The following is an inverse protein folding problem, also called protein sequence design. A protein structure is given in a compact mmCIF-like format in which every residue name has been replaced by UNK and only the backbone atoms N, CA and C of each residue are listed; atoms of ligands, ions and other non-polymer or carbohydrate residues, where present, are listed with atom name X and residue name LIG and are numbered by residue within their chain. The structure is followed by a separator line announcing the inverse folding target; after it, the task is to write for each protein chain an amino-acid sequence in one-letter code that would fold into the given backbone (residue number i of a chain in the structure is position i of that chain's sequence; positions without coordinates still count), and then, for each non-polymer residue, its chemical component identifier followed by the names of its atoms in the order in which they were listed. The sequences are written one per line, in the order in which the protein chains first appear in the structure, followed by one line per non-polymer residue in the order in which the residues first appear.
data_IF_229069350263
#
_entry.id   IF_229069350263
#
_cell.length_a   1.000
_cell.length_b   1.000
_cell.length_c   1.000
_cell.angle_alpha   90.00
_cell.angle_beta   90.00
_cell.angle_gamma   90.00
#
_symmetry.space_group_name_H-M   'P 1'
#
loop_
_entity.id
_entity.type
_entity.pdbx_description
1 polymer ?
#
# COMPACT_ATOMS: atom_id res chain seq x y z
N UNK A 1 20.11 22.88 -3.63
CA UNK A 1 19.25 23.20 -2.72
C UNK A 1 17.52 23.19 -2.50
N UNK A 2 17.28 23.49 -3.60
CA UNK A 2 15.45 23.23 -4.01
C UNK A 2 15.35 21.76 -4.05
N UNK A 3 15.93 20.89 -4.75
CA UNK A 3 15.09 19.46 -4.85
C UNK A 3 15.29 18.99 -3.41
N UNK A 4 16.71 19.16 -2.69
CA UNK A 4 16.65 18.42 -1.37
C UNK A 4 15.34 18.95 -0.50
N UNK A 5 15.41 20.15 -0.42
CA UNK A 5 13.40 20.52 0.35
C UNK A 5 12.60 19.84 -0.21
N UNK A 6 12.55 19.83 -1.05
CA UNK A 6 11.24 18.78 -2.02
C UNK A 6 11.48 17.52 -1.67
N UNK A 7 11.87 16.94 -1.32
CA UNK A 7 12.14 15.46 -1.41
C UNK A 7 11.95 15.64 0.31
N UNK A 8 12.52 16.06 1.51
CA UNK A 8 12.33 16.26 2.76
C UNK A 8 11.08 16.26 2.74
N UNK A 9 10.20 17.70 1.97
CA UNK A 9 8.95 17.86 2.37
C UNK A 9 7.96 16.91 2.24
N UNK A 10 7.65 16.38 0.66
CA UNK A 10 7.49 15.06 0.11
C UNK A 10 7.41 13.94 1.21
N UNK A 11 8.83 13.35 1.85
CA UNK A 11 9.21 12.63 2.72
C UNK A 11 8.19 12.67 3.94
N UNK A 12 8.15 14.06 4.68
CA UNK A 12 7.37 14.23 5.90
C UNK A 12 5.86 14.15 5.81
N UNK A 13 5.78 15.02 4.18
CA UNK A 13 4.19 14.73 4.24
C UNK A 13 3.81 13.09 4.08
N UNK A 14 4.35 12.23 3.18
CA UNK A 14 4.25 10.77 3.46
C UNK A 14 4.33 10.10 4.41
N UNK A 15 4.95 10.55 5.50
CA UNK A 15 5.05 10.15 7.04
C UNK A 15 4.01 10.34 7.87
N UNK A 16 3.44 11.68 7.83
CA UNK A 16 2.23 12.51 8.27
C UNK A 16 0.88 11.57 7.71
N UNK A 17 0.74 11.70 6.43
CA UNK A 17 0.26 11.06 6.18
C UNK A 17 -0.50 9.75 6.32
N UNK A 18 0.29 8.30 6.25
CA UNK A 18 0.18 6.90 6.55
C UNK A 18 0.04 7.17 8.11
N UNK A 19 0.38 8.10 9.09
CA UNK A 19 0.18 7.32 10.45
C UNK A 19 -1.14 8.37 11.01
N UNK A 20 -1.40 9.53 10.14
CA UNK A 20 -3.00 9.47 9.94
C UNK A 20 -3.89 8.50 9.63
N UNK A 21 -3.40 7.79 8.54
CA UNK A 21 -4.57 7.21 7.94
C UNK A 21 -4.76 5.74 9.21
N UNK A 22 -3.46 5.64 9.70
CA UNK A 22 -3.29 4.08 11.07
C UNK A 22 -4.38 5.15 12.30
N UNK A 23 -4.06 6.14 12.75
CA UNK A 23 -5.21 6.62 14.04
C UNK A 23 -6.46 6.87 13.04
N UNK A 24 -6.95 6.69 11.57
CA UNK A 24 -8.55 6.81 11.12
C UNK A 24 -8.62 5.49 11.33
N UNK A 25 -8.08 4.25 10.98
CA UNK A 25 -8.46 3.26 11.30
C UNK A 25 -8.16 2.68 12.44
N UNK A 26 -7.95 3.44 13.64
CA UNK A 26 -8.19 3.30 15.11
C UNK A 26 -7.06 2.35 15.71
N UNK A 27 -6.23 2.18 14.81
CA UNK A 27 -5.05 1.68 15.10
C UNK A 27 -4.17 2.79 16.88
N UNK A 28 -3.95 1.83 17.76
CA UNK A 28 -3.19 2.89 18.44
C UNK A 28 -1.55 3.52 18.00
N UNK A 29 -1.18 4.31 18.88
CA UNK A 29 -0.08 5.06 17.96
C UNK A 29 1.22 4.31 18.57
N UNK A 30 1.41 3.40 19.37
CA UNK A 30 3.05 3.14 19.18
C UNK A 30 2.69 1.81 17.85
N UNK A 31 1.65 1.33 18.11
CA UNK A 31 1.57 0.40 16.27
C UNK A 31 1.24 0.92 14.96
N UNK A 32 1.04 2.46 15.36
CA UNK A 32 1.25 3.32 14.00
C UNK A 32 2.94 3.56 13.50
N UNK A 33 3.74 3.46 14.88
CA UNK A 33 5.05 3.98 14.85
C UNK A 33 5.26 2.29 14.02
N UNK A 34 4.72 1.45 14.41
CA UNK A 34 5.98 0.47 14.27
C UNK A 34 5.30 0.06 13.01
N UNK A 35 4.19 0.31 12.20
CA UNK A 35 3.61 0.51 10.68
C UNK A 35 4.43 1.10 9.86
N UNK A 36 5.36 2.45 10.27
CA UNK A 36 5.90 3.39 9.70
C UNK A 36 7.45 2.77 9.44
N UNK A 37 7.89 1.75 10.59
CA UNK A 37 9.47 1.41 10.24
C UNK A 37 9.24 -0.47 9.26
N UNK A 38 8.10 -0.90 10.02
CA UNK A 38 7.68 -2.14 9.16
C UNK A 38 6.96 -2.85 8.74
N UNK A 39 5.90 -2.27 7.71
CA UNK A 39 5.00 -2.09 6.82
C UNK A 39 4.62 -3.43 6.23
N UNK A 40 5.55 -4.34 6.33
CA UNK A 40 5.35 -6.00 5.34
C UNK A 40 5.02 -6.76 6.82
N UNK A 41 5.16 -6.40 7.95
CA UNK A 41 5.50 -7.53 9.14
C UNK A 41 3.57 -6.86 10.05
N UNK A 42 3.28 -5.80 9.75
CA UNK A 42 1.98 -5.33 10.38
C UNK A 42 1.06 -5.34 9.59
N UNK A 43 0.85 -5.98 8.81
CA UNK A 43 -0.46 -6.08 7.31
C UNK A 43 -1.31 -7.21 7.89
N UNK A 44 -2.54 -6.22 8.48
CA UNK A 44 -3.54 -7.07 9.18
C UNK A 44 -4.24 -7.78 8.47
N UNK A 45 -5.37 -8.51 8.50
CA UNK A 45 -6.33 -9.81 7.95
C UNK A 45 -6.69 -9.04 7.16
N UNK A 46 -7.33 -7.81 7.18
CA UNK A 46 -7.93 -7.48 5.87
C UNK A 46 -7.17 -6.50 4.94
N UNK A 47 -5.50 -6.10 5.04
CA UNK A 47 -4.96 -5.84 4.15
C UNK A 47 -4.36 -6.83 3.55
N UNK A 48 -4.25 -7.91 3.51
CA UNK A 48 -3.85 -9.40 3.29
C UNK A 48 -4.84 -9.69 2.12
N UNK A 49 -6.08 -9.40 2.74
CA UNK A 49 -7.51 -10.33 1.71
C UNK A 49 -7.28 -8.86 0.22
N UNK A 50 -7.18 -7.74 0.53
CA UNK A 50 -6.96 -6.75 -0.06
C UNK A 50 -6.23 -7.20 -1.05
N UNK A 51 -4.74 -7.04 -0.91
CA UNK A 51 -3.68 -7.72 -1.25
C UNK A 51 -3.84 -9.10 -2.46
N UNK A 52 -4.52 -10.32 -1.55
CA UNK A 52 -4.71 -11.49 -2.89
C UNK A 52 -5.96 -10.82 -3.40
N UNK A 53 -7.01 -9.97 -3.53
CA UNK A 53 -7.91 -9.51 -4.23
C UNK A 53 -7.03 -9.38 -5.88
N UNK A 54 -6.35 -8.00 -4.98
CA UNK A 54 -6.11 -7.51 -6.21
C UNK A 54 -4.77 -8.53 -6.95
N UNK A 55 -3.91 -8.76 -6.05
CA UNK A 55 -2.94 -10.23 -7.44
C UNK A 55 -3.71 -11.08 -8.33
N UNK A 56 -5.79 -11.62 -7.53
CA UNK A 56 -6.17 -12.70 -8.28
C UNK A 56 -6.50 -11.44 -9.78
N UNK A 57 -6.93 -10.02 -9.33
CA UNK A 57 -7.61 -9.55 -10.47
C UNK A 57 -6.51 -9.24 -11.48
N UNK A 58 -5.11 -9.03 -11.34
CA UNK A 58 -4.39 -8.71 -12.16
C UNK A 58 -4.01 -9.98 -13.19
N UNK A 59 -3.77 -11.14 -11.86
CA UNK A 59 -3.59 -12.59 -13.08
C UNK A 59 -5.00 -12.96 -13.67
N UNK A 60 -5.79 -12.82 -13.05
CA UNK A 60 -7.02 -12.86 -13.75
C UNK A 60 -7.35 -11.90 -15.23
N UNK A 61 -6.70 -10.99 -15.37
CA UNK A 61 -6.58 -9.89 -16.17
C UNK A 61 -5.94 -10.58 -17.78
N UNK A 62 -4.49 -10.52 -16.96
CA UNK A 62 -3.22 -11.58 -17.63
C UNK A 62 -4.29 -12.56 -18.20
N UNK A 63 -5.03 -14.06 -17.59
CA UNK A 63 -5.13 -15.04 -18.59
C UNK A 63 -6.49 -14.78 -19.50
N UNK A 64 -7.29 -13.86 -19.39
CA UNK A 64 -8.56 -13.12 -19.87
C UNK A 64 -8.07 -12.89 -21.12
N UNK A 65 -7.26 -11.70 -21.34
CA UNK A 65 -6.16 -11.24 -22.21
C UNK A 65 -5.22 -12.70 -23.12
N UNK A 66 -5.04 -13.09 -22.38
CA UNK A 66 -4.54 -14.80 -23.31
C UNK A 66 -5.50 -14.95 -23.77
N UNK A 67 -6.57 -15.63 -23.20
CA UNK A 67 -7.56 -16.88 -23.70
C UNK A 67 -8.34 -15.53 -24.98
N UNK A 68 -8.68 -14.54 -24.92
CA UNK A 68 -9.02 -13.66 -25.79
C UNK A 68 -8.19 -13.82 -27.21
N UNK A 69 -7.04 -13.27 -27.09
CA UNK A 69 -5.70 -13.46 -28.29
C UNK A 69 -5.85 -14.80 -28.79
N UNK A 70 -6.28 -15.81 -28.47
CA UNK A 70 -6.17 -17.10 -29.11
C UNK A 70 -7.07 -17.39 -29.56
N UNK A 71 -8.11 -16.82 -29.15
CA UNK A 71 -9.60 -17.29 -30.07
C UNK A 71 -9.54 -16.42 -31.21
N UNK A 72 -9.06 -15.27 -31.35
CA UNK A 72 -8.46 -14.81 -32.59
C UNK A 72 -7.83 -15.29 -33.39
#
# INVERSE_FOLDING_TARGET
MKVLGIYVLVLLSSLSFILLLDILLGFSLPHAFYHLVNPFWVIESGEYLMLVCLFLLIIGQQIFIVIKNRTE
#
